data_IF_627590553042
#
_entry.id   IF_627590553042
#
_cell.length_a   1.000
_cell.length_b   1.000
_cell.length_c   1.000
_cell.angle_alpha   90.00
_cell.angle_beta   90.00
_cell.angle_gamma   90.00
#
_symmetry.space_group_name_H-M   'P 1'
#
loop_
_entity.id
_entity.type
_entity.pdbx_description
1 polymer ?
#
# COMPACT_ATOMS: atom_id res chain seq x y z
N UNK A 1 3.31 6.99 2.93
CA UNK A 1 2.59 7.78 3.42
C UNK A 1 3.20 9.06 3.93
N UNK A 2 4.42 8.89 4.67
CA UNK A 2 4.96 9.75 5.46
C UNK A 2 5.80 10.92 4.52
N UNK A 3 6.58 9.98 3.71
CA UNK A 3 7.33 10.69 2.54
C UNK A 3 6.53 12.08 1.60
N UNK A 4 5.30 11.28 1.34
CA UNK A 4 3.72 11.95 0.88
C UNK A 4 4.01 13.33 1.43
N UNK A 5 3.33 13.13 3.29
CA UNK A 5 3.34 14.44 3.68
C UNK A 5 4.33 15.46 4.11
N UNK A 6 5.79 14.83 4.45
CA UNK A 6 6.95 15.48 3.84
C UNK A 6 6.97 16.23 2.91
N UNK A 7 6.64 15.60 1.44
CA UNK A 7 6.72 16.71 0.37
C UNK A 7 5.48 17.72 0.69
N UNK A 8 4.31 17.20 0.88
CA UNK A 8 2.95 18.26 1.00
C UNK A 8 3.43 19.38 1.75
N UNK A 9 4.38 19.27 2.92
CA UNK A 9 4.32 20.20 4.24
C UNK A 9 5.51 21.03 3.38
N UNK A 10 6.62 20.01 2.72
CA UNK A 10 7.68 21.08 2.16
C UNK A 10 7.14 22.20 1.39
N UNK A 11 6.22 21.84 -0.57
CA UNK A 11 5.89 21.89 -0.60
C UNK A 11 4.78 23.52 -0.38
N UNK A 12 4.14 23.09 1.07
CA UNK A 12 3.51 24.49 1.47
C UNK A 12 4.25 25.54 2.27
N UNK A 13 5.84 25.28 2.30
CA UNK A 13 6.86 26.35 3.00
C UNK A 13 7.14 25.82 4.67
N UNK A 14 6.50 24.84 4.47
CA UNK A 14 6.79 24.41 6.10
C UNK A 14 8.35 23.42 6.20
N UNK A 15 8.73 23.61 7.13
CA UNK A 15 10.61 23.47 7.65
C UNK A 15 10.01 22.03 8.35
N UNK A 16 10.78 21.22 7.27
CA UNK A 16 10.63 19.86 7.32
C UNK A 16 11.71 18.79 7.22
N UNK A 17 11.67 17.93 8.81
CA UNK A 17 12.69 17.16 8.91
C UNK A 17 11.99 15.51 8.48
N UNK A 18 12.39 14.64 7.41
CA UNK A 18 11.87 13.41 7.16
C UNK A 18 12.78 12.52 7.68
N UNK A 19 12.50 11.79 8.71
CA UNK A 19 13.44 11.08 8.57
C UNK A 19 12.96 9.46 8.92
N UNK A 20 13.68 8.70 8.38
CA UNK A 20 13.43 7.05 8.67
C UNK A 20 14.80 6.00 7.66
N UNK A 21 14.89 4.97 7.96
CA UNK A 21 16.26 4.39 7.21
C UNK A 21 15.93 4.07 5.78
N UNK A 22 16.86 3.23 5.53
CA UNK A 22 16.73 2.73 4.34
C UNK A 22 16.32 1.68 3.91
N UNK A 23 15.96 0.98 2.74
CA UNK A 23 15.97 -0.74 2.91
C UNK A 23 17.17 -1.20 3.23
N UNK A 24 17.20 -2.68 4.16
CA UNK A 24 18.32 -3.02 4.12
C UNK A 24 18.78 -4.16 2.83
N UNK A 25 19.99 -4.05 3.29
CA UNK A 25 20.55 -4.51 1.92
C UNK A 25 20.30 -6.26 2.20
N UNK A 26 20.46 -6.78 3.58
CA UNK A 26 20.45 -7.88 4.26
C UNK A 26 19.48 -7.52 5.36
N UNK A 27 18.04 -8.47 4.68
CA UNK A 27 17.09 -8.89 5.41
C UNK A 27 17.17 -10.06 6.68
N UNK A 28 17.84 -11.07 6.64
CA UNK A 28 18.01 -11.45 7.21
C UNK A 28 19.09 -11.26 8.82
N UNK A 29 19.60 -10.41 8.35
CA UNK A 29 20.22 -10.29 9.28
C UNK A 29 20.32 -8.91 9.59
N UNK A 30 19.48 -7.74 9.18
CA UNK A 30 18.85 -7.15 9.85
C UNK A 30 18.05 -6.69 11.06
N UNK A 31 18.75 -5.67 12.32
CA UNK A 31 18.13 -5.44 13.53
C UNK A 31 17.49 -4.55 13.35
N UNK A 32 17.41 -3.48 12.80
CA UNK A 32 16.29 -2.46 12.65
C UNK A 32 14.95 -2.59 12.18
N UNK A 33 14.24 -1.33 12.25
CA UNK A 33 12.95 -1.53 11.09
C UNK A 33 12.94 -1.76 10.05
N UNK A 34 11.42 -2.85 9.49
CA UNK A 34 11.33 -3.01 7.96
C UNK A 34 10.47 -1.65 7.50
N UNK A 35 9.88 -1.80 6.51
CA UNK A 35 8.86 -1.13 5.91
C UNK A 35 8.04 -2.10 4.92
N UNK A 36 6.95 -1.70 4.36
CA UNK A 36 6.17 -2.61 3.76
C UNK A 36 5.99 -2.16 1.78
N UNK A 37 6.87 -1.18 2.04
CA UNK A 37 6.94 -0.39 0.50
C UNK A 37 8.35 -0.96 0.02
N UNK A 38 8.69 -2.20 0.27
CA UNK A 38 10.47 -2.82 -0.19
C UNK A 38 9.61 -3.90 -0.95
N UNK A 39 9.41 -3.63 -2.69
CA UNK A 39 8.87 -4.00 -3.28
C UNK A 39 8.78 -3.27 -5.04
N UNK A 40 8.64 -3.86 -5.88
CA UNK A 40 8.54 -3.21 -6.94
C UNK A 40 7.04 -2.81 -7.84
N UNK A 41 6.27 -3.35 -7.29
CA UNK A 41 4.46 -3.46 -7.43
C UNK A 41 3.69 -3.62 -6.67
N UNK A 42 2.86 -2.68 -6.59
CA UNK A 42 1.31 -2.95 -5.87
C UNK A 42 0.52 -2.09 -7.12
N UNK A 43 -0.76 -2.81 -6.93
CA UNK A 43 -1.89 -2.41 -7.40
C UNK A 43 -1.73 -1.02 -7.14
N UNK A 44 -2.51 0.54 -8.52
CA UNK A 44 -2.76 1.57 -8.31
C UNK A 44 -4.47 1.07 -9.00
N UNK A 45 -5.22 2.01 -8.72
CA UNK A 45 -6.74 1.95 -8.86
C UNK A 45 -7.77 2.88 -8.39
N UNK A 46 -8.54 3.26 -8.82
CA UNK A 46 -10.06 4.19 -8.41
C UNK A 46 -11.02 3.11 -8.17
N UNK A 47 -10.99 2.06 -8.95
CA UNK A 47 -12.09 1.17 -8.67
C UNK A 47 -12.10 0.66 -7.24
N UNK A 48 -12.92 0.18 -6.35
CA UNK A 48 -12.99 -0.27 -5.35
C UNK A 48 -14.56 -0.21 -4.66
N UNK A 49 -14.66 -1.53 -3.77
CA UNK A 49 -15.88 -1.46 -3.19
C UNK A 49 -16.41 -0.49 -1.68
N UNK A 50 -15.29 0.34 -1.72
CA UNK A 50 -15.26 1.11 -0.51
C UNK A 50 -15.19 2.75 -0.98
N UNK A 51 -16.40 3.44 -1.33
CA UNK A 51 -15.79 4.67 -1.53
C UNK A 51 -14.77 6.00 -0.62
N UNK A 52 -14.54 5.55 0.39
CA UNK A 52 -13.85 6.33 0.99
C UNK A 52 -12.06 6.01 0.25
N UNK A 53 -11.93 4.79 0.36
CA UNK A 53 -10.62 4.25 -0.16
C UNK A 53 -10.40 4.62 -1.82
N UNK A 54 -12.01 4.50 -2.30
CA UNK A 54 -11.55 5.06 -3.94
C UNK A 54 -11.36 6.66 -3.84
N UNK A 55 -12.02 7.20 -3.07
CA UNK A 55 -11.85 8.62 -3.10
C UNK A 55 -10.55 8.88 -2.94
N UNK A 56 -9.80 7.87 -1.77
CA UNK A 56 -8.28 8.33 -1.41
C UNK A 56 -7.19 8.07 -2.58
N UNK A 57 -7.67 7.01 -2.80
CA UNK A 57 -7.08 6.83 -4.58
C UNK A 57 -6.86 7.31 -5.29
N UNK A 58 -8.02 7.65 -6.02
CA UNK A 58 -8.61 9.18 -7.13
C UNK A 58 -7.70 9.95 -6.77
N UNK A 59 -7.45 10.65 -5.57
CA UNK A 59 -6.77 11.83 -5.06
C UNK A 59 -5.12 11.65 -5.26
N UNK A 60 -5.02 10.04 -5.03
CA UNK A 60 -3.64 9.94 -5.19
C UNK A 60 -3.04 10.06 -6.79
N UNK A 61 -4.08 8.93 -7.72
CA UNK A 61 -3.75 8.83 -8.67
C UNK A 61 -3.59 10.20 -9.39
N UNK A 62 -4.31 11.01 -9.23
CA UNK A 62 -4.59 12.56 -10.36
C UNK A 62 -2.78 13.13 -10.38
N UNK A 63 -2.34 13.35 -8.96
CA UNK A 63 -1.32 13.78 -8.80
C UNK A 63 -0.02 12.47 -8.87
N UNK A 64 -0.10 11.38 -9.60
CA UNK A 64 0.92 10.45 -9.81
C UNK A 64 1.59 11.70 -11.05
N UNK A 65 1.45 12.45 -11.94
CA UNK A 65 2.23 12.57 -13.17
C UNK A 65 3.06 14.49 -12.56
N UNK A 66 2.47 14.71 -11.28
CA UNK A 66 3.17 15.90 -10.74
C UNK A 66 4.37 15.74 -10.08
N UNK A 67 4.11 14.57 -9.48
CA UNK A 67 5.15 13.73 -8.63
C UNK A 67 6.31 13.27 -9.40
N UNK A 68 5.83 12.92 -10.33
CA UNK A 68 6.85 12.38 -11.55
C UNK A 68 7.69 13.14 -12.20
N UNK A 69 6.90 14.23 -12.40
CA UNK A 69 7.38 15.71 -13.14
C UNK A 69 8.73 16.04 -12.07
N UNK A 70 8.51 16.51 -10.84
CA UNK A 70 8.75 17.50 -9.50
C UNK A 70 10.43 16.03 -9.35
N UNK A 71 10.33 14.95 -9.46
CA UNK A 71 11.26 14.12 -8.77
C UNK A 71 12.09 13.25 -10.20
N UNK A 72 11.78 13.67 -11.17
CA UNK A 72 12.07 12.97 -12.40
C UNK A 72 12.16 11.21 -11.70
N UNK A 73 11.04 10.82 -11.08
CA UNK A 73 11.22 9.26 -11.20
C UNK A 73 9.84 8.48 -11.32
N UNK A 74 10.53 8.05 -12.12
CA UNK A 74 9.23 6.78 -12.81
C UNK A 74 8.84 5.76 -11.62
N UNK A 75 7.38 5.84 -11.65
CA UNK A 75 7.08 4.74 -10.47
C UNK A 75 5.92 4.86 -11.22
N UNK A 76 4.66 4.66 -12.03
CA UNK A 76 3.55 4.30 -12.11
C UNK A 76 3.46 4.10 -13.77
N UNK A 77 2.71 2.77 -13.96
CA UNK A 77 1.96 2.11 -14.83
C UNK A 77 0.98 1.34 -15.26
N UNK A 78 0.29 2.52 -16.15
CA UNK A 78 -0.86 2.33 -16.26
C UNK A 78 -1.44 1.25 -17.02
N UNK A 79 -1.18 -0.12 -16.56
CA UNK A 79 -1.70 -1.42 -17.42
C UNK A 79 -3.13 -1.69 -17.38
N UNK A 80 -3.99 -0.71 -16.89
CA UNK A 80 -5.32 -1.13 -16.26
C UNK A 80 -5.04 -2.02 -15.46
N UNK A 81 -7.08 -2.11 -14.23
CA UNK A 81 -6.81 -2.95 -13.30
C UNK A 81 -8.41 -3.30 -13.82
N UNK A 82 -8.63 -5.21 -13.43
CA UNK A 82 -9.53 -5.75 -13.68
C UNK A 82 -10.37 -6.39 -12.45
N UNK A 83 -11.11 -5.90 -12.11
CA UNK A 83 -11.94 -6.32 -10.51
C UNK A 83 -12.71 -7.61 -10.97
N UNK A 84 -12.42 -9.09 -10.47
CA UNK A 84 -13.12 -9.68 -11.21
C UNK A 84 -14.16 -10.93 -9.83
N UNK A 85 -15.49 -10.81 -9.64
CA UNK A 85 -16.10 -11.13 -8.70
C UNK A 85 -17.49 -12.12 -9.21
N UNK A 86 -18.19 -12.94 -8.55
CA UNK A 86 -19.41 -13.60 -8.47
C UNK A 86 -20.67 -12.10 -9.24
N UNK A 87 -21.12 -12.37 -10.32
CA UNK A 87 -22.32 -11.12 -11.26
C UNK A 87 -23.03 -10.78 -9.89
N UNK A 88 -23.06 -9.73 -10.45
CA UNK A 88 -24.55 -8.71 -9.59
C UNK A 88 -25.90 -9.29 -9.26
N UNK A 89 -26.13 -9.42 -8.86
CA UNK A 89 -27.78 -9.66 -8.41
C UNK A 89 -27.93 -11.06 -6.91
N UNK A 90 -26.64 -11.39 -6.49
CA UNK A 90 -26.68 -12.51 -5.81
C UNK A 90 -26.27 -12.02 -4.25
N UNK A 91 -25.94 -13.03 -3.30
CA UNK A 91 -25.87 -12.64 -2.83
C UNK A 91 -24.78 -11.62 -1.30
N UNK A 92 -23.42 -11.75 -2.50
CA UNK A 92 -22.63 -11.05 -2.59
C UNK A 92 -22.05 -10.04 -3.83
N UNK A 93 -22.10 -8.82 -2.90
CA UNK A 93 -22.76 -7.34 -3.17
C UNK A 93 -21.49 -6.74 -3.96
N UNK A 94 -20.40 -7.00 -4.31
CA UNK A 94 -18.67 -6.89 -4.45
C UNK A 94 -19.00 -5.98 -5.36
N UNK A 95 -19.65 -6.27 -6.37
CA UNK A 95 -18.92 -5.84 -7.64
C UNK A 95 -20.45 -4.80 -7.65
N UNK A 96 -21.44 -4.51 -7.47
CA UNK A 96 -22.23 -3.62 -6.85
C UNK A 96 -21.88 -2.38 -6.20
N UNK A 97 -20.73 -3.18 -5.24
CA UNK A 97 -20.21 -1.86 -4.07
C UNK A 97 -19.04 -0.82 -4.79
N UNK A 98 -18.74 -1.64 -6.09
CA UNK A 98 -17.59 -1.21 -6.93
C UNK A 98 -18.28 -0.12 -8.12
N UNK A 99 -19.74 -0.34 -8.37
CA UNK A 99 -20.13 -0.09 -9.59
C UNK A 99 -20.31 1.43 -8.85
N UNK A 100 -21.18 1.63 -7.30
CA UNK A 100 -21.60 2.34 -6.71
C UNK A 100 -20.68 3.41 -6.52
N UNK A 101 -19.39 3.09 -5.96
CA UNK A 101 -18.22 4.06 -6.02
C UNK A 101 -17.92 4.96 -7.12
N UNK A 102 -17.95 3.83 -8.58
CA UNK A 102 -17.27 4.01 -9.62
C UNK A 102 -18.16 5.23 -10.27
N UNK A 103 -19.23 5.15 -9.92
CA UNK A 103 -20.22 6.19 -10.06
C UNK A 103 -20.50 7.41 -9.25
N UNK A 104 -20.21 7.11 -9.03
CA UNK A 104 -19.85 8.22 -7.59
C UNK A 104 -18.78 9.46 -8.08
N UNK A 105 -17.89 8.64 -8.23
CA UNK A 105 -16.91 9.21 -8.58
C UNK A 105 -16.55 9.82 -10.04
N UNK A 106 -17.62 9.35 -11.28
CA UNK A 106 -17.37 9.08 -12.73
C UNK A 106 -16.10 8.94 -13.22
N UNK A 107 -15.97 7.65 -12.70
CA UNK A 107 -14.61 6.45 -13.24
C UNK A 107 -15.20 5.67 -14.51
N UNK A 108 -14.35 5.99 -15.50
CA UNK A 108 -14.46 4.99 -16.84
C UNK A 108 -14.27 4.08 -16.76
N UNK A 109 -15.30 3.00 -15.93
CA UNK A 109 -14.94 1.35 -15.84
C UNK A 109 -16.05 0.33 -16.01
N UNK A 110 -16.22 -0.21 -17.37
CA UNK A 110 -17.35 -0.63 -17.80
C UNK A 110 -17.29 -1.99 -16.82
N UNK A 111 -18.81 -2.30 -16.81
CA UNK A 111 -19.26 -3.62 -16.34
C UNK A 111 -19.00 -4.94 -17.52
N UNK A 112 -18.35 -5.80 -17.16
CA UNK A 112 -18.37 -6.52 -18.34
C UNK A 112 -18.50 -8.04 -17.98
N UNK A 113 -19.80 -8.39 -18.64
CA UNK A 113 -20.91 -9.64 -18.82
C UNK A 113 -19.65 -10.99 -18.49
N UNK A 114 -19.68 -11.73 -17.63
CA UNK A 114 -19.08 -13.20 -17.37
C UNK A 114 -18.48 -13.70 -18.76
N UNK A 115 -19.55 -14.28 -19.93
CA UNK A 115 -19.42 -14.72 -21.16
C UNK A 115 -18.20 -13.51 -21.97
N UNK A 116 -18.12 -12.42 -21.58
CA UNK A 116 -16.94 -11.51 -22.19
C UNK A 116 -15.58 -11.76 -21.43
N UNK A 117 -15.85 -11.86 -20.60
CA UNK A 117 -14.38 -11.98 -19.89
C UNK A 117 -13.52 -12.75 -20.60
N UNK A 118 -13.28 -13.97 -20.77
CA UNK A 118 -12.61 -15.02 -21.26
C UNK A 118 -12.06 -14.19 -23.18
N UNK A 119 -12.75 -13.76 -23.44
CA UNK A 119 -12.30 -13.00 -24.87
C UNK A 119 -11.29 -11.51 -24.35
N UNK A 120 -11.58 -11.28 -23.90
CA UNK A 120 -11.37 -9.36 -23.45
C UNK A 120 -10.35 -9.69 -22.98
N UNK A 121 -10.28 -10.59 -21.67
CA UNK A 121 -8.73 -11.04 -20.86
C UNK A 121 -8.32 -12.20 -21.30
N UNK A 122 -7.68 -13.09 -22.13
CA UNK A 122 -7.50 -14.11 -22.50
C UNK A 122 -6.50 -15.09 -21.59
N UNK A 123 -5.92 -14.32 -20.94
CA UNK A 123 -4.44 -14.53 -19.82
C UNK A 123 -5.55 -15.69 -18.43
N UNK A 124 -6.67 -14.93 -18.28
CA UNK A 124 -7.20 -15.75 -17.24
C UNK A 124 -8.71 -16.34 -17.17
N UNK A 125 -8.62 -17.24 -16.08
CA UNK A 125 -9.88 -18.14 -16.12
C UNK A 125 -10.42 -17.68 -15.05
N UNK A 126 -12.11 -17.40 -14.45
CA UNK A 126 -12.51 -17.11 -13.68
C UNK A 126 -13.78 -18.70 -13.02
N UNK A 127 -14.43 -18.67 -12.33
CA UNK A 127 -15.31 -19.13 -11.94
C UNK A 127 -16.74 -18.99 -12.80
N UNK A 128 -17.34 -20.14 -13.19
CA UNK A 128 -18.68 -19.36 -13.84
C UNK A 128 -19.53 -18.85 -13.07
N UNK A 129 -20.38 -18.04 -13.59
CA UNK A 129 -21.12 -17.10 -12.87
C UNK A 129 -20.67 -15.76 -12.45
N UNK A 130 -18.89 -15.24 -12.67
CA UNK A 130 -18.26 -13.90 -12.01
C UNK A 130 -18.63 -13.21 -13.75
N UNK A 131 -18.10 -11.56 -13.14
CA UNK A 131 -18.40 -11.01 -13.87
C UNK A 131 -17.20 -9.74 -13.75
N UNK A 132 -16.79 -8.91 -14.37
CA UNK A 132 -15.67 -7.43 -14.04
C UNK A 132 -16.32 -6.22 -14.63
N UNK A 133 -15.51 -5.48 -13.72
CA UNK A 133 -15.28 -4.07 -14.05
C UNK A 133 -13.79 -3.71 -14.16
N UNK A 134 -13.58 -3.15 -15.34
CA UNK A 134 -12.40 -3.17 -15.59
C UNK A 134 -11.91 -1.31 -15.81
N UNK A 135 -10.61 -0.89 -15.26
CA UNK A 135 -10.67 0.42 -15.27
C UNK A 135 -9.22 0.59 -16.11
N UNK A 136 -9.34 0.91 -17.28
CA UNK A 136 -8.72 0.69 -18.35
C UNK A 136 -7.74 1.47 -18.37
N UNK A 137 -8.02 3.20 -18.11
CA UNK A 137 -6.86 4.13 -17.73
C UNK A 137 -6.92 4.57 -16.48
N UNK A 138 -5.96 5.28 -16.00
CA UNK A 138 -5.65 5.39 -14.44
C UNK A 138 -5.31 4.66 -13.60
N UNK A 139 -5.57 3.40 -13.77
CA UNK A 139 -5.23 2.04 -13.11
C UNK A 139 -4.69 1.11 -13.82
N UNK A 140 -3.44 0.50 -12.70
CA UNK A 140 -2.19 -0.07 -13.32
C UNK A 140 -1.28 -0.77 -11.88
N UNK A 141 -0.31 -0.26 -11.92
CA UNK A 141 0.63 -0.75 -10.67
C UNK A 141 1.35 0.76 -10.65
N UNK A 142 2.01 0.82 -9.47
CA UNK A 142 2.67 1.63 -9.14
C UNK A 142 4.31 0.84 -8.69
N UNK A 143 5.16 1.39 -8.83
CA UNK A 143 6.74 1.08 -7.65
C UNK A 143 7.04 1.62 -6.67
N UNK A 144 6.83 0.88 -5.37
CA UNK A 144 6.27 1.31 -4.05
C UNK A 144 7.85 1.69 -3.80
N UNK A 145 8.76 1.26 -3.81
CA UNK A 145 10.33 1.86 -3.78
C UNK A 145 10.33 2.98 -4.56
N UNK A 146 10.29 3.50 -5.77
CA UNK A 146 10.05 4.47 -6.61
C UNK A 146 9.42 5.47 -6.35
N UNK A 147 8.27 5.03 -5.77
CA UNK A 147 7.07 6.10 -5.60
C UNK A 147 7.77 6.91 -3.96
N UNK A 148 8.10 6.10 -3.16
CA UNK A 148 8.87 6.52 -1.72
C UNK A 148 9.96 7.37 -2.02
N UNK A 149 10.69 7.35 -3.10
CA UNK A 149 11.95 7.66 -3.43
C UNK A 149 11.63 9.34 -4.18
N UNK A 150 10.91 9.17 -5.12
CA UNK A 150 9.90 10.22 -5.71
C UNK A 150 9.43 11.23 -4.63
N UNK A 151 8.70 10.78 -3.89
CA UNK A 151 8.01 11.90 -2.74
C UNK A 151 8.98 12.54 -1.86
N UNK A 152 10.56 11.91 -1.57
CA UNK A 152 11.64 12.20 -0.84
C UNK A 152 12.31 13.22 -1.29
N UNK A 153 12.65 12.87 -2.75
CA UNK A 153 13.07 13.83 -3.52
C UNK A 153 12.86 15.20 -4.25
N UNK A 154 11.34 14.63 -4.18
CA UNK A 154 10.44 15.75 -3.87
C UNK A 154 10.23 17.18 -3.26
N UNK A 155 10.46 16.34 -2.13
CA UNK A 155 10.63 16.95 -0.28
C UNK A 155 11.86 17.79 -0.47
N UNK A 156 13.08 17.07 -0.75
CA UNK A 156 14.25 17.98 -0.45
C UNK A 156 14.37 18.52 -1.58
N UNK A 157 13.53 18.65 -2.67
CA UNK A 157 13.65 20.21 -3.35
C UNK A 157 13.20 20.99 -3.33
N UNK A 158 12.24 20.82 -2.17
CA UNK A 158 10.94 21.40 -1.16
C UNK A 158 11.48 22.20 -0.45
N UNK A 159 12.78 22.14 -0.10
CA UNK A 159 13.58 22.57 0.92
C UNK A 159 13.49 21.43 2.50
N UNK A 160 12.87 20.26 2.38
CA UNK A 160 12.53 19.17 3.77
C UNK A 160 14.32 18.44 3.54
N UNK A 161 14.60 18.55 4.89
CA UNK A 161 16.20 17.72 5.48
C UNK A 161 15.63 16.24 5.42
N UNK A 162 16.33 16.01 4.87
CA UNK A 162 15.82 13.86 4.77
C UNK A 162 17.41 13.26 5.75
N UNK A 163 17.19 12.72 6.89
CA UNK A 163 17.62 11.66 7.96
C UNK A 163 18.02 10.60 7.87
N UNK A 164 18.42 9.87 7.20
CA UNK A 164 18.92 8.44 6.55
C UNK A 164 19.21 7.44 8.38
N UNK A 165 17.94 7.51 9.37
CA UNK A 165 18.21 6.86 10.30
C UNK A 165 17.27 6.29 11.02
N UNK A 166 16.97 5.52 11.93
CA UNK A 166 16.21 4.93 12.38
C UNK A 166 15.75 5.71 13.76
N UNK A 167 14.23 5.91 13.94
CA UNK A 167 13.90 6.71 15.29
C UNK A 167 13.42 5.82 16.42
N UNK A 168 14.53 6.23 17.37
CA UNK A 168 14.33 5.52 18.57
C UNK A 168 13.41 5.78 19.65
N UNK A 169 12.83 7.61 19.65
CA UNK A 169 11.95 7.77 20.88
C UNK A 169 11.87 9.46 19.75
N UNK A 170 10.03 9.18 19.91
CA UNK A 170 9.78 10.39 19.75
C UNK A 170 8.81 11.04 21.14
N UNK A 171 9.59 11.92 21.81
CA UNK A 171 8.83 13.02 22.96
C UNK A 171 8.42 14.05 23.16
N UNK A 172 7.40 13.88 23.38
CA UNK A 172 6.33 15.60 23.73
C UNK A 172 6.97 16.25 25.22
N UNK A 173 7.57 17.58 24.97
CA UNK A 173 8.20 18.24 25.51
C UNK A 173 7.13 19.11 25.70
N UNK A 174 8.02 20.29 27.01
CA UNK A 174 6.78 21.32 26.79
C UNK A 174 6.06 22.52 26.08
N UNK A 175 7.41 22.30 25.04
CA UNK A 175 6.97 23.59 24.34
C UNK A 175 7.70 22.89 22.36
N UNK A 176 8.20 22.14 22.50
CA UNK A 176 8.98 21.03 21.56
C UNK A 176 8.71 19.62 21.44
N UNK A 177 9.03 18.98 20.53
CA UNK A 177 8.74 17.54 19.98
C UNK A 177 10.48 17.69 20.02
N UNK A 178 10.58 16.29 20.71
CA UNK A 178 12.32 15.78 20.46
C UNK A 178 12.42 14.73 20.10
N UNK A 179 12.89 14.30 18.66
CA UNK A 179 12.62 13.15 18.10
C UNK A 179 14.61 12.36 18.15
N UNK A 180 14.93 11.36 18.58
CA UNK A 180 16.30 11.07 18.66
C UNK A 180 16.18 9.45 17.85
N UNK A 181 17.53 10.01 17.29
CA UNK A 181 17.50 8.31 16.10
C UNK A 181 18.84 7.63 16.67
N UNK A 182 18.65 6.42 16.24
CA UNK A 182 19.64 5.18 16.96
C UNK A 182 20.88 6.09 16.82
N UNK A 183 21.87 6.48 15.80
CA UNK A 183 23.08 6.88 15.53
C UNK A 183 23.28 8.57 16.40
N UNK A 184 22.19 8.83 17.22
CA UNK A 184 22.66 9.92 17.72
C UNK A 184 22.22 11.11 17.71
N UNK A 185 21.51 11.10 16.08
CA UNK A 185 20.76 12.61 15.49
C UNK A 185 19.39 12.94 17.11
N UNK A 186 19.65 14.29 17.14
CA UNK A 186 18.13 14.60 17.72
C UNK A 186 17.67 15.92 17.33
N UNK A 187 16.44 16.01 16.87
CA UNK A 187 15.99 16.60 16.11
C UNK A 187 14.93 17.63 16.73
N UNK A 188 14.49 18.71 17.09
CA UNK A 188 13.45 19.65 17.31
C UNK A 188 12.90 20.11 17.07
N UNK A 189 11.23 19.95 17.11
CA UNK A 189 10.08 20.37 16.34
C UNK A 189 8.99 20.87 16.55
N UNK A 190 7.70 21.58 16.15
CA UNK A 190 7.01 22.34 17.08
C UNK A 190 5.90 21.25 16.73
N UNK A 191 5.95 19.74 15.81
CA UNK A 191 5.07 18.70 15.93
C UNK A 191 5.66 18.00 15.54
N UNK A 192 5.33 16.88 15.66
CA UNK A 192 5.93 15.37 15.06
C UNK A 192 4.71 14.77 14.38
N UNK A 193 5.10 14.44 13.33
CA UNK A 193 3.72 13.05 12.33
C UNK A 193 4.62 11.80 12.16
N UNK A 194 3.92 10.66 13.02
CA UNK A 194 5.01 9.31 12.87
C UNK A 194 3.78 8.74 12.23
N UNK A 195 4.40 8.42 11.16
CA UNK A 195 4.01 7.10 10.20
C UNK A 195 5.10 6.17 10.00
N UNK A 196 5.13 5.54 10.94
CA UNK A 196 6.03 4.32 10.87
C UNK A 196 5.73 3.02 10.56
N UNK A 197 4.43 3.04 10.16
CA UNK A 197 3.41 1.83 9.44
C UNK A 197 3.22 0.35 10.40
N UNK A 198 3.56 -0.98 10.37
CA UNK A 198 3.54 -1.45 11.45
C UNK A 198 3.83 -1.26 12.55
N UNK A 199 5.27 -0.37 12.84
CA UNK A 199 5.89 0.09 13.98
C UNK A 199 5.39 1.03 14.74
N UNK A 200 4.33 1.51 14.29
CA UNK A 200 3.21 2.73 14.66
C UNK A 200 3.18 1.84 16.48
N UNK A 201 2.51 0.62 16.54
CA UNK A 201 2.15 -0.14 17.65
C UNK A 201 3.69 0.43 18.77
N UNK A 202 4.69 1.02 18.59
CA UNK A 202 6.17 1.31 19.41
C UNK A 202 5.17 1.83 20.51
N UNK A 203 5.44 2.01 21.72
CA UNK A 203 5.11 3.17 23.24
C UNK A 203 6.54 3.79 22.71
N UNK A 204 7.57 3.58 22.35
CA UNK A 204 9.23 4.87 22.06
C UNK A 204 8.87 5.57 20.95
N UNK A 205 7.32 5.56 19.87
CA UNK A 205 7.30 6.67 19.36
C UNK A 205 5.85 7.19 19.27
N UNK A 206 5.15 6.69 20.06
CA UNK A 206 3.80 7.39 20.88
C UNK A 206 3.40 6.97 21.65
N UNK A 207 2.93 8.03 22.65
CA UNK A 207 2.29 8.06 24.03
C UNK A 207 1.30 7.26 24.65
N UNK A 208 0.60 6.86 23.77
CA UNK A 208 -0.57 6.01 23.87
C UNK A 208 -0.48 4.86 22.66
N UNK A 209 -0.85 3.40 23.36
CA UNK A 209 -1.04 2.50 22.43
C UNK A 209 -2.03 2.65 21.55
N UNK A 210 -1.97 2.03 20.43
CA UNK A 210 -2.97 2.11 19.41
C UNK A 210 -3.64 0.53 19.27
N UNK A 211 -4.85 0.73 18.87
CA UNK A 211 -5.76 -0.53 18.45
C UNK A 211 -5.54 -0.37 16.95
N UNK A 212 -4.53 -1.14 16.92
CA UNK A 212 -3.84 -1.32 15.58
C UNK A 212 -3.46 -2.71 15.54
N UNK A 213 -3.58 -3.55 14.96
CA UNK A 213 -3.77 -5.03 14.54
C UNK A 213 -2.52 -5.37 13.22
N UNK A 214 -1.52 -5.58 13.51
CA UNK A 214 -0.80 -5.56 12.44
C UNK A 214 -0.22 -7.27 12.01
N UNK A 215 -0.77 -7.43 11.04
CA UNK A 215 -0.95 -9.22 10.82
C UNK A 215 0.33 -9.27 9.63
N UNK A 216 0.89 -10.55 9.32
CA UNK A 216 1.57 -11.06 8.69
C UNK A 216 1.26 -11.31 7.47
N UNK A 217 1.82 -11.05 6.16
CA UNK A 217 1.25 -11.13 4.79
C UNK A 217 2.82 -12.08 4.51
N UNK A 218 2.52 -13.04 3.62
CA UNK A 218 2.94 -14.21 2.64
C UNK A 218 2.58 -13.55 0.79
N UNK A 219 3.52 -13.14 0.03
CA UNK A 219 3.71 -12.94 -1.11
C UNK A 219 4.02 -13.87 -2.12
N UNK A 220 3.64 -14.25 -3.36
CA UNK A 220 4.13 -15.60 -3.78
C UNK A 220 5.04 -14.28 -5.57
N UNK A 221 5.74 -14.97 -5.63
CA UNK A 221 6.35 -14.26 -7.14
C UNK A 221 6.70 -15.47 -8.07
N UNK A 222 6.29 -15.49 -8.79
CA UNK A 222 6.39 -16.24 -9.85
C UNK A 222 7.08 -15.88 -11.32
N UNK A 223 8.20 -16.22 -11.59
CA UNK A 223 8.87 -15.98 -12.31
C UNK A 223 8.70 -16.26 -13.83
N UNK A 224 8.24 -15.31 -14.87
CA UNK A 224 8.01 -15.68 -16.37
C UNK A 224 9.45 -15.20 -17.09
N UNK A 225 9.55 -16.60 -17.73
CA UNK A 225 10.04 -16.53 -18.71
C UNK A 225 10.38 -15.41 -20.03
N UNK A 226 11.89 -15.22 -20.36
CA UNK A 226 12.09 -13.75 -21.63
C UNK A 226 10.85 -14.24 -22.35
N UNK A 227 11.63 -14.96 -22.96
CA UNK A 227 10.36 -15.77 -24.38
C UNK A 227 9.04 -15.29 -24.25
N UNK A 228 8.70 -15.92 -22.89
CA UNK A 228 6.94 -15.88 -22.73
C UNK A 228 6.67 -14.31 -22.42
N UNK A 229 7.20 -13.33 -21.94
CA UNK A 229 7.05 -11.58 -21.94
C UNK A 229 6.01 -11.43 -23.05
N UNK A 230 5.64 -11.90 -24.23
CA UNK A 230 5.13 -11.37 -25.11
C UNK A 230 3.67 -11.86 -24.77
N UNK A 231 3.69 -12.98 -24.51
CA UNK A 231 2.06 -13.50 -24.17
C UNK A 231 1.44 -12.73 -23.00
N UNK A 232 2.31 -12.05 -22.20
CA UNK A 232 1.14 -11.17 -20.96
C UNK A 232 1.33 -9.67 -21.75
N UNK A 233 1.50 -9.11 -22.83
CA UNK A 233 1.45 -7.84 -23.15
C UNK A 233 0.24 -7.46 -23.21
N UNK A 234 0.07 -6.28 -22.17
CA UNK A 234 -1.43 -5.45 -21.91
C UNK A 234 -2.03 -6.68 -21.23
N UNK A 235 -1.20 -7.68 -20.36
CA UNK A 235 -2.28 -7.97 -18.97
C UNK A 235 -2.63 -6.77 -18.00
N UNK A 236 -3.76 -6.70 -17.47
CA UNK A 236 -3.53 -5.52 -16.87
C UNK A 236 -4.06 -6.37 -15.30
N UNK A 237 -3.45 -5.48 -14.07
CA UNK A 237 -3.56 -5.71 -12.92
C UNK A 237 -4.50 -6.79 -12.38
N UNK A 238 -5.17 -7.48 -11.60
CA UNK A 238 -6.13 -7.86 -11.22
C UNK A 238 -6.30 -7.74 -9.94
N UNK A 239 -7.90 -8.10 -9.59
CA UNK A 239 -8.57 -8.18 -8.02
C UNK A 239 -9.17 -9.30 -8.40
N UNK A 240 -9.35 -10.22 -8.04
CA UNK A 240 -10.14 -11.47 -7.76
C UNK A 240 -10.94 -11.71 -6.79
N UNK A 241 -12.06 -11.23 -6.22
CA UNK A 241 -12.85 -11.56 -4.83
C UNK A 241 -13.66 -12.38 -5.01
N UNK A 242 -13.92 -13.04 -3.97
CA UNK A 242 -14.87 -13.88 -3.46
C UNK A 242 -15.29 -14.10 -2.62
N UNK A 243 -16.54 -14.72 -2.18
CA UNK A 243 -17.58 -14.76 -0.57
C UNK A 243 -16.84 -15.51 0.18
N UNK A 244 -15.69 -16.41 0.22
CA UNK A 244 -14.67 -16.90 1.04
C UNK A 244 -13.22 -16.58 0.60
N UNK A 245 -13.21 -15.33 1.40
CA UNK A 245 -11.95 -14.75 1.73
C UNK A 245 -10.97 -15.40 1.73
N UNK A 246 -10.47 -16.83 1.62
CA UNK A 246 -9.30 -17.07 1.18
C UNK A 246 -9.15 -17.67 0.01
N UNK A 247 -10.47 -17.35 -1.02
CA UNK A 247 -10.46 -17.10 -2.19
C UNK A 247 -10.22 -16.10 -3.01
N UNK A 248 -9.89 -15.21 -2.02
CA UNK A 248 -9.62 -13.40 -2.80
C UNK A 248 -8.12 -13.73 -2.85
N UNK A 249 -7.70 -12.68 -3.50
CA UNK A 249 -6.54 -12.49 -4.26
C UNK A 249 -6.42 -11.02 -5.17
N UNK A 250 -4.87 -10.90 -5.37
CA UNK A 250 -4.67 -9.36 -6.41
C UNK A 250 -3.82 -10.19 -6.97
N UNK A 251 -3.39 -9.66 -7.84
CA UNK A 251 -2.34 -10.27 -9.03
C UNK A 251 -1.97 -9.53 -10.06
N UNK A 252 -0.50 -8.97 -10.22
CA UNK A 252 -0.33 -8.14 -11.32
C UNK A 252 0.80 -8.81 -12.26
N UNK A 253 0.62 -7.79 -13.35
CA UNK A 253 1.31 -8.22 -14.99
C UNK A 253 2.57 -8.84 -14.51
N UNK A 254 3.60 -9.59 -15.67
CA UNK A 254 5.06 -8.97 -15.63
C UNK A 254 5.81 -7.91 -15.26
N UNK A 255 6.48 -8.08 -14.07
CA UNK A 255 7.09 -7.26 -13.70
C UNK A 255 8.44 -7.06 -13.25
N UNK A 256 9.59 -6.29 -14.15
CA UNK A 256 10.81 -6.02 -13.60
C UNK A 256 11.34 -6.16 -12.66
N UNK A 257 12.12 -6.74 -11.97
CA UNK A 257 12.99 -6.28 -10.34
C UNK A 257 14.57 -6.45 -11.29
N UNK A 258 15.28 -5.98 -9.81
CA UNK A 258 16.24 -5.73 -10.29
C UNK A 258 17.19 -6.27 -10.24
N UNK A 259 16.94 -7.78 -10.14
CA UNK A 259 17.87 -9.02 -10.64
C UNK A 259 17.86 -9.29 -12.14
N UNK A 260 17.14 -8.01 -12.96
CA UNK A 260 16.56 -8.31 -14.62
C UNK A 260 15.56 -9.64 -14.81
N UNK A 261 15.13 -10.24 -13.73
CA UNK A 261 14.34 -11.13 -14.19
C UNK A 261 12.31 -10.34 -14.40
N UNK A 262 11.55 -10.95 -14.81
CA UNK A 262 10.15 -10.34 -14.32
C UNK A 262 9.18 -11.41 -14.19
N UNK A 263 8.55 -11.32 -13.13
CA UNK A 263 7.73 -11.80 -12.09
C UNK A 263 6.55 -11.38 -12.58
N UNK A 264 5.51 -12.55 -12.58
CA UNK A 264 4.09 -12.09 -12.19
C UNK A 264 3.95 -12.28 -10.79
N UNK A 265 3.79 -10.83 -10.50
CA UNK A 265 4.09 -11.08 -9.49
C UNK A 265 4.04 -11.61 -9.07
N UNK A 266 3.33 -11.51 -9.27
CA UNK A 266 3.23 -10.94 -7.66
C UNK A 266 1.39 -11.49 -7.44
N UNK A 267 1.49 -12.50 -6.76
CA UNK A 267 0.13 -12.72 -5.70
C UNK A 267 0.17 -12.79 -5.35
N UNK A 268 -1.23 -11.42 -4.42
CA UNK A 268 -1.59 -12.07 -2.98
C UNK A 268 -2.67 -12.41 -2.45
N UNK A 269 -3.17 -13.03 -1.24
CA UNK A 269 -4.08 -13.67 -1.19
C UNK A 269 -3.65 -14.44 -0.12
N UNK A 270 -2.80 -14.08 1.37
CA UNK A 270 -2.12 -14.87 2.14
C UNK A 270 -4.15 -15.15 3.17
N UNK A 271 -4.26 -16.26 3.00
CA UNK A 271 -5.87 -16.46 4.16
C UNK A 271 -5.13 -16.58 5.64
N UNK A 272 -4.23 -16.43 5.66
CA UNK A 272 -3.63 -16.48 7.57
C UNK A 272 -3.89 -15.27 8.03
N UNK A 273 -4.23 -15.25 9.03
CA UNK A 273 -4.64 -13.78 9.84
C UNK A 273 -3.98 -14.01 11.29
N UNK A 274 -2.63 -14.38 11.01
CA UNK A 274 -1.23 -13.94 12.19
C UNK A 274 -1.10 -12.94 12.69
N UNK A 275 -1.63 -12.48 13.85
CA UNK A 275 -1.19 -11.24 14.55
C UNK A 275 0.55 -10.92 14.65
N UNK A 276 1.10 -10.07 14.47
CA UNK A 276 2.27 -9.46 15.22
C UNK A 276 2.18 -8.52 16.18
N UNK A 277 2.18 -8.97 17.38
CA UNK A 277 1.94 -7.76 18.40
C UNK A 277 3.09 -6.98 19.16
N UNK A 278 3.99 -7.15 18.94
CA UNK A 278 5.53 -6.48 19.22
C UNK A 278 6.30 -5.94 17.92
N UNK A 279 7.21 -5.42 18.63
CA UNK A 279 8.09 -4.93 16.89
C UNK A 279 9.48 -5.90 17.22
N UNK A 280 9.79 -6.75 17.93
CA UNK A 280 10.51 -7.67 18.02
C UNK A 280 9.95 -8.93 16.85
N UNK A 281 8.16 -9.46 17.21
CA UNK A 281 7.73 -10.02 16.22
C UNK A 281 7.34 -9.94 14.40
N UNK A 282 7.53 -8.11 14.56
CA UNK A 282 7.63 -7.72 13.12
C UNK A 282 8.86 -8.34 12.71
N UNK A 283 10.29 -7.91 13.42
CA UNK A 283 11.84 -7.90 12.62
C UNK A 283 11.50 -9.31 12.51
N UNK A 284 11.07 -10.37 13.30
CA UNK A 284 11.77 -11.63 13.50
C UNK A 284 10.78 -12.38 12.22
N UNK A 285 9.08 -11.83 12.05
CA UNK A 285 8.65 -12.26 10.33
C UNK A 285 9.32 -11.82 9.48
N UNK A 286 9.97 -10.74 9.55
CA UNK A 286 10.57 -10.07 7.77
C UNK A 286 12.00 -10.62 7.87
N UNK A 287 12.92 -11.16 8.52
CA UNK A 287 13.49 -11.80 8.71
C UNK A 287 13.82 -13.38 8.33
N UNK A 288 12.29 -13.85 9.19
CA UNK A 288 12.09 -14.72 8.79
C UNK A 288 11.17 -15.84 7.40
N UNK A 289 11.23 -14.99 6.67
CA UNK A 289 11.26 -15.37 5.28
C UNK A 289 9.46 -15.67 5.22
N UNK A 290 8.88 -15.31 5.73
CA UNK A 290 7.19 -15.60 5.85
C UNK A 290 6.38 -16.93 5.57
N UNK A 291 5.43 -17.44 4.81
CA UNK A 291 4.46 -18.84 5.33
C UNK A 291 4.71 -19.63 4.13
N UNK A 292 5.11 -20.95 4.53
CA UNK A 292 5.43 -21.78 3.29
C UNK A 292 3.91 -22.31 2.89
N UNK A 293 3.37 -22.54 3.83
CA UNK A 293 1.79 -23.11 3.38
C UNK A 293 0.67 -22.23 2.83
N UNK A 294 0.98 -20.51 3.05
CA UNK A 294 0.16 -19.29 2.68
C UNK A 294 0.63 -19.17 0.94
N UNK A 295 2.01 -19.27 0.55
CA UNK A 295 2.52 -20.01 -0.63
C UNK A 295 2.20 -20.40 -0.97
N UNK A 296 1.71 -22.14 -0.93
CA UNK A 296 1.59 -23.20 -1.75
C UNK A 296 -0.32 -23.02 -2.23
N UNK A 297 -0.99 -21.90 -1.18
CA UNK A 297 -2.15 -22.22 -1.32
C UNK A 297 -2.07 -21.30 -2.60
N UNK A 298 -1.60 -19.65 -2.16
CA UNK A 298 -1.05 -18.73 -3.55
C UNK A 298 -1.10 -19.34 -4.83
N UNK A 299 0.17 -20.63 -4.46
CA UNK A 299 0.31 -21.14 -5.96
C UNK A 299 -0.98 -22.01 -6.32
N UNK A 300 -1.67 -22.62 -5.99
CA UNK A 300 -3.12 -23.15 -6.27
C UNK A 300 -3.85 -22.33 -7.17
N UNK A 301 -4.47 -20.81 -6.66
CA UNK A 301 -5.06 -19.73 -7.17
C UNK A 301 -4.31 -19.52 -8.35
N UNK A 302 -2.81 -18.98 -8.11
CA UNK A 302 -2.19 -18.70 -9.47
C UNK A 302 -2.72 -19.64 -10.41
N UNK A 303 -2.21 -21.09 -10.55
CA UNK A 303 -2.89 -22.17 -11.32
C UNK A 303 -4.28 -22.32 -12.17
N UNK A 304 -4.93 -21.76 -11.12
CA UNK A 304 -6.50 -21.95 -11.56
C UNK A 304 -6.83 -20.84 -12.27
N UNK A 305 -5.92 -19.73 -12.05
CA UNK A 305 -6.45 -18.12 -12.38
C UNK A 305 -5.44 -17.94 -13.76
N UNK A 306 -4.53 -18.40 -14.10
CA UNK A 306 -3.41 -18.46 -15.14
C UNK A 306 -3.27 -20.03 -15.65
N UNK A 307 -3.84 -20.84 -15.58
CA UNK A 307 -3.38 -22.50 -16.03
C UNK A 307 -2.33 -22.71 -16.99
N UNK A 308 -2.61 -21.30 -17.79
CA UNK A 308 -1.09 -21.91 -19.41
C UNK A 308 0.29 -21.12 -18.65
N UNK A 309 0.38 -20.63 -17.29
CA UNK A 309 1.26 -19.88 -17.11
C UNK A 309 2.67 -21.37 -16.42
N UNK A 310 3.80 -21.04 -17.04
CA UNK A 310 4.77 -22.25 -16.14
C UNK A 310 5.78 -21.20 -16.27
N UNK A 311 5.91 -20.78 -14.80
CA UNK A 311 7.02 -20.37 -14.24
C UNK A 311 8.34 -20.82 -14.29
N UNK A 312 9.74 -19.98 -14.58
CA UNK A 312 10.54 -20.79 -14.59
C UNK A 312 11.20 -20.64 -13.22
N UNK A 313 10.52 -20.04 -12.06
CA UNK A 313 11.04 -20.42 -10.46
C UNK A 313 9.83 -19.84 -9.83
N UNK A 314 9.74 -20.24 -8.79
CA UNK A 314 8.78 -19.19 -7.83
C UNK A 314 9.58 -18.94 -6.30
N UNK A 315 9.36 -18.06 -6.20
CA UNK A 315 10.13 -17.86 -4.15
C UNK A 315 8.53 -17.09 -3.95
N UNK A 316 8.54 -16.82 -2.02
CA UNK A 316 7.82 -16.12 -1.85
C UNK A 316 8.72 -15.38 -0.48
N UNK A 317 8.26 -13.99 -0.63
CA UNK A 317 8.44 -13.12 0.85
C UNK A 317 7.36 -12.48 1.58
N UNK A 318 7.91 -11.81 2.87
CA UNK A 318 7.39 -11.53 3.96
C UNK A 318 6.79 -10.07 3.49
N UNK A 319 5.55 -9.52 3.43
CA UNK A 319 5.31 -8.41 4.55
C UNK A 319 4.65 -8.24 5.25
N UNK A 320 3.67 -7.03 6.03
CA UNK A 320 3.03 -7.02 6.91
C UNK A 320 2.03 -5.89 6.38
N UNK A 321 0.64 -6.24 6.70
CA UNK A 321 -0.52 -4.99 7.01
C UNK A 321 -0.93 -4.54 8.10
N UNK A 322 -0.98 -3.48 8.03
CA UNK A 322 -1.58 -2.81 9.46
C UNK A 322 -2.93 -2.58 9.42
N UNK A 323 -3.97 -2.50 10.34
CA UNK A 323 -5.46 -3.15 10.38
C UNK A 323 -5.72 -2.05 11.57
N UNK A 324 -6.85 -1.20 11.46
CA UNK A 324 -7.60 -0.24 11.93
C UNK A 324 -8.71 -1.14 12.75
N UNK A 325 -9.22 -0.25 13.47
CA UNK A 325 -10.83 -0.02 14.40
C UNK A 325 -11.92 -0.38 12.77
N UNK A 326 -11.88 0.86 12.52
CA UNK A 326 -12.69 0.95 12.04
C UNK A 326 -12.34 0.26 10.64
N UNK A 327 -11.30 0.35 9.48
CA UNK A 327 -10.88 0.35 8.38
C UNK A 327 -10.69 0.99 7.44
N UNK A 328 -10.12 2.39 8.12
CA UNK A 328 -9.35 3.49 8.00
C UNK A 328 -8.13 3.59 8.22
N UNK A 329 -7.40 5.02 7.75
CA UNK A 329 -6.28 5.14 8.48
C UNK A 329 -7.10 5.69 9.83
N UNK A 330 -5.84 5.87 10.57
CA UNK A 330 -5.80 6.46 12.10
C UNK A 330 -4.81 7.58 11.20
N UNK A 331 -5.39 9.00 11.32
CA UNK A 331 -5.01 10.60 10.78
C UNK A 331 -5.04 11.58 12.24
N UNK A 332 -4.37 11.76 13.24
CA UNK A 332 -4.87 12.31 14.21
C UNK A 332 -3.94 12.67 15.11
N UNK A 333 -4.30 13.48 16.14
CA UNK A 333 -3.02 14.11 17.14
C UNK A 333 -3.37 12.94 18.31
N UNK A 334 -1.79 12.63 18.78
CA UNK A 334 -2.14 11.31 20.14
C UNK A 334 -1.66 12.38 21.62
N UNK A 335 -0.92 13.16 21.29
CA UNK A 335 -0.65 14.55 21.98
C UNK A 335 -0.75 15.63 21.76
N UNK A 336 -0.52 16.89 22.74
CA UNK A 336 -0.31 18.24 22.01
C UNK A 336 0.64 18.18 20.80
N UNK A 337 1.54 17.32 20.42
CA UNK A 337 2.52 17.72 19.29
C UNK A 337 2.69 16.64 18.43
N UNK A 338 2.57 15.64 19.20
CA UNK A 338 2.65 14.34 18.73
C UNK A 338 1.42 14.01 17.40
N UNK A 339 1.51 13.46 16.07
CA UNK A 339 0.30 12.82 15.42
C UNK A 339 0.60 11.98 14.69
N UNK A 340 -0.42 10.66 14.48
CA UNK A 340 0.12 9.67 13.93
C UNK A 340 -0.86 9.62 12.47
N UNK A 341 -0.17 9.09 11.52
CA UNK A 341 -0.83 8.33 10.03
C UNK A 341 -0.23 7.22 9.92
N UNK A 342 -1.12 6.51 10.21
CA UNK A 342 -1.04 4.66 9.89
C UNK A 342 -2.04 3.93 10.06
N UNK A 343 -1.86 2.83 9.82
CA UNK A 343 -3.29 1.70 9.29
C UNK A 343 -4.01 2.06 7.86
N UNK A 344 -2.85 1.28 6.90
CA UNK A 344 -3.15 1.02 5.69
C UNK A 344 -3.87 0.08 4.95
N UNK A 345 -4.55 -0.66 5.58
CA UNK A 345 -5.76 -1.94 5.60
C UNK A 345 -5.19 -2.96 4.41
N UNK A 346 -4.40 -2.91 4.01
CA UNK A 346 -3.76 -3.15 2.77
C UNK A 346 -3.51 -2.64 1.63
N UNK A 347 -4.43 -0.94 1.98
CA UNK A 347 -4.92 -0.35 0.57
C UNK A 347 -4.17 0.74 0.50
N UNK A 348 -2.82 1.18 1.46
CA UNK A 348 -2.63 2.52 1.44
C UNK A 348 -1.02 2.84 -0.27
N UNK A 349 -1.30 1.47 -0.49
CA UNK A 349 0.14 2.12 -1.40
C UNK A 349 -0.98 3.03 -2.69
N UNK A 350 -2.01 2.42 -3.18
CA UNK A 350 -2.69 3.12 -4.14
C UNK A 350 -3.13 5.14 -3.50
N UNK A 351 -3.25 4.96 -2.00
CA UNK A 351 -4.10 6.17 -1.38
C UNK A 351 -2.70 6.87 -0.88
N UNK A 352 -1.35 6.43 -0.87
CA UNK A 352 -0.34 6.85 0.11
C UNK A 352 0.10 8.60 0.11
N UNK A 353 -0.36 9.24 -1.25
CA UNK A 353 -0.09 10.70 -1.09
C UNK A 353 -1.32 11.44 -0.76
N UNK A 354 -2.76 10.78 -0.81
CA UNK A 354 -3.71 11.29 -0.12
C UNK A 354 -3.57 11.33 1.05
N UNK A 355 -3.52 10.38 1.57
CA UNK A 355 -3.71 9.90 3.15
C UNK A 355 -2.18 10.94 4.05
N UNK A 356 -1.27 11.15 2.73
CA UNK A 356 0.14 11.85 3.59
C UNK A 356 -0.47 12.99 3.19
N UNK A 357 -0.85 13.89 2.48
CA UNK A 357 -1.28 15.14 2.23
C UNK A 357 -2.45 15.22 3.67
N UNK A 358 -3.76 14.57 4.15
CA UNK A 358 -3.99 14.73 5.02
C UNK A 358 -3.22 14.78 6.19
N UNK A 359 -2.63 13.61 6.40
CA UNK A 359 -1.65 14.08 7.28
C UNK A 359 -0.81 15.19 7.42
N UNK A 360 -0.36 15.91 6.28
CA UNK A 360 0.46 17.21 6.15
C UNK A 360 -0.40 18.50 6.75
N UNK A 361 -1.52 18.42 6.27
CA UNK A 361 -2.47 19.44 6.41
C UNK A 361 -3.15 19.26 8.19
N UNK A 362 -3.50 18.64 8.69
CA UNK A 362 -3.55 17.96 10.40
C UNK A 362 -2.54 18.48 11.22
N UNK A 363 -0.88 18.56 10.84
CA UNK A 363 0.09 18.98 11.21
C UNK A 363 -0.07 20.26 10.76
N UNK A 364 -0.16 20.82 10.33
CA UNK A 364 0.26 22.40 9.89
C UNK A 364 -1.02 23.22 10.30
N UNK A 365 -2.19 22.66 10.32
CA UNK A 365 -3.40 23.43 10.84
C UNK A 365 -3.55 23.36 11.86
N UNK A 366 -3.30 21.88 12.63
CA UNK A 366 -3.33 21.81 13.90
C UNK A 366 -4.47 20.91 13.93
N UNK A 367 -5.69 20.68 12.95
CA UNK A 367 -6.93 19.72 12.58
C UNK A 367 -6.82 19.03 11.55
N UNK A 368 -7.65 18.43 11.46
CA UNK A 368 -8.43 17.78 9.79
C UNK A 368 -9.24 17.87 9.47
N UNK A 369 -9.41 18.66 8.84
CA UNK A 369 -11.25 18.92 7.98
C UNK A 369 -11.16 17.94 7.17
N UNK A 370 -11.89 16.75 6.71
CA UNK A 370 -12.43 16.14 6.16
C UNK A 370 -13.43 15.16 5.59
N UNK A 371 -13.93 16.80 5.60
CA UNK A 371 -16.00 16.40 5.12
C UNK A 371 -16.19 15.80 4.34
N UNK A 372 -15.17 15.94 2.83
CA UNK A 372 -15.24 15.45 2.09
C UNK A 372 -15.40 13.27 1.57
N UNK A 373 -14.69 13.12 2.95
CA UNK A 373 -14.39 11.67 3.37
C UNK A 373 -15.78 11.32 4.36
N UNK A 374 -16.42 9.96 4.18
CA UNK A 374 -17.56 9.06 4.93
C UNK A 374 -16.65 8.54 6.12
N UNK A 375 -15.83 9.21 6.35
CA UNK A 375 -15.07 8.94 8.07
C UNK A 375 -14.19 10.04 8.53
N UNK A 376 -14.10 9.79 9.68
CA UNK A 376 -13.32 11.22 10.44
C UNK A 376 -11.53 10.76 10.79
N UNK A 377 -11.47 9.54 10.00
CA UNK A 377 -9.87 8.90 10.25
C UNK A 377 -9.53 8.94 11.70
N UNK A 378 -10.54 8.66 12.74
CA UNK A 378 -9.97 8.97 14.24
C UNK A 378 -9.17 7.78 14.64
N UNK A 379 -8.42 8.23 15.57
CA UNK A 379 -7.41 7.64 16.08
C UNK A 379 -7.97 6.58 16.87
N UNK A 380 -7.88 5.41 17.06
CA UNK A 380 -8.45 4.55 18.42
C UNK A 380 -7.49 3.89 19.16
N UNK A 381 -7.66 3.86 20.37
CA UNK A 381 -6.41 2.95 21.74
C UNK A 381 -6.97 1.78 22.08
N UNK A 382 -6.07 0.90 22.71
CA UNK A 382 -6.60 -0.12 23.53
C UNK A 382 -6.87 0.40 25.16
#
# INVERSE_FOLDING_TARGET
>A
MGAAAARHLARAGAGVALIGPDEPEDWANHGGVFASHYDNARITRTIDDDPVWARLARRSIDRYPEIALESGVEFYFPVGCLIAAPAPGGAFDYIENVERARDRLGVEAPLIPGDDLAGRFPWFRFPQGYAGVHEASGAGYINPRSLVRAQTIAAEKSGARVIRSEVVSVEDGPDRVVVRTIDGHLVRAGRALVAAGGFSLSQALLPRALDLAVKARTVLFAEVGADDLPIYQGMPSLIGAAPEQERSYYLLPPVAYADGRHYIXKIGGDPTDRILASEPAIRDWFRGGANAEAAEHMRGLLAETIPDLRPVSTHYSPCVTAFTRHGYPYIGFVSDRIAVLTGGNGQAAKSSDEIGRLGAVLVADGRLEADEYETDFAVAYR
#
